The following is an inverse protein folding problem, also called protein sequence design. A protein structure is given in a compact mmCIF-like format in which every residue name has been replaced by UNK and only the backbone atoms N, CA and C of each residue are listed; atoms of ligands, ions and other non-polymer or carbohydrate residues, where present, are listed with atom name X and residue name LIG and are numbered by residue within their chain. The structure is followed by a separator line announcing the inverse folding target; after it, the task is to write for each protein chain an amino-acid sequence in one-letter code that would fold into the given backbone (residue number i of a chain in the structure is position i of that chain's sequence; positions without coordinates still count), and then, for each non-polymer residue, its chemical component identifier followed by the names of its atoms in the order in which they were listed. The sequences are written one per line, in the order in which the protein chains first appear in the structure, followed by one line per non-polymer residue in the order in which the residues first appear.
data_IF_989822912110
#
_entry.id   IF_989822912110
#
_cell.length_a   1.000
_cell.length_b   1.000
_cell.length_c   1.000
_cell.angle_alpha   90.00
_cell.angle_beta   90.00
_cell.angle_gamma   90.00
#
_symmetry.space_group_name_H-M   'P 1'
#
loop_
_entity.id
_entity.type
_entity.pdbx_description
1 polymer ?
#
# COMPACT_ATOMS: atom_id res chain seq x y z
N UNK A 1 -6.30 1.85 10.78
CA UNK A 1 -6.54 0.71 9.55
C UNK A 1 -5.39 0.32 9.59
N UNK A 2 -5.28 -1.16 9.25
CA UNK A 2 -4.22 -1.81 8.94
C UNK A 2 -3.79 -1.55 7.44
N UNK A 3 -2.43 -1.80 6.51
CA UNK A 3 -2.04 -1.97 5.37
C UNK A 3 -3.18 -2.15 5.05
N UNK A 4 -3.02 -4.45 5.15
CA UNK A 4 -4.20 -5.29 4.74
C UNK A 4 -5.91 -4.32 4.37
N UNK A 5 -6.01 -4.12 5.51
CA UNK A 5 -7.80 -3.07 5.61
C UNK A 5 -7.86 -2.59 4.55
N UNK A 6 -6.85 -1.47 4.17
CA UNK A 6 -6.71 -0.63 3.30
C UNK A 6 -6.73 -1.14 1.12
N UNK A 7 -6.01 -2.14 1.46
CA UNK A 7 -5.83 -2.91 0.09
C UNK A 7 -6.81 -3.78 -0.24
N UNK A 8 -7.81 -3.92 1.12
CA UNK A 8 -8.99 -4.68 0.85
C UNK A 8 -10.00 -4.04 0.62
N UNK A 9 -10.24 -2.58 0.72
CA UNK A 9 -10.74 -1.51 0.85
C UNK A 9 -10.76 -1.37 -1.07
N UNK A 10 -9.88 -1.15 -1.23
CA UNK A 10 -9.45 -0.91 -2.71
C UNK A 10 -9.68 -1.92 -3.74
N UNK A 11 -9.39 -3.08 -3.30
CA UNK A 11 -9.98 -4.59 -4.01
C UNK A 11 -11.27 -4.42 -4.35
N UNK A 12 -12.06 -4.00 -2.99
CA UNK A 12 -13.67 -4.66 -3.04
C UNK A 12 -14.04 -2.97 -3.85
N UNK A 13 -13.51 -2.02 -3.80
CA UNK A 13 -14.00 -0.90 -5.12
C UNK A 13 -13.73 -1.21 -6.48
N UNK A 14 -13.08 -2.59 -7.32
CA UNK A 14 -12.91 -3.03 -8.24
C UNK A 14 -11.48 -2.62 -8.93
N UNK A 15 -10.47 -2.05 -7.34
CA UNK A 15 -8.99 -2.04 -8.35
C UNK A 15 -8.01 -2.88 -8.39
N UNK A 16 -8.49 -3.95 -8.97
CA UNK A 16 -7.58 -5.06 -9.37
C UNK A 16 -6.62 -4.67 -9.89
N UNK A 17 -6.06 -3.18 -10.96
CA UNK A 17 -5.21 -3.03 -11.88
C UNK A 17 -3.71 -2.35 -10.80
N UNK A 18 -4.57 -1.98 -9.92
CA UNK A 18 -3.72 -1.68 -9.60
C UNK A 18 -2.57 -2.06 -8.99
N UNK A 19 -1.31 -1.49 -8.43
CA UNK A 19 0.00 -1.85 -8.09
C UNK A 19 0.40 -1.20 -6.97
N UNK A 20 0.86 -2.00 -5.60
CA UNK A 20 1.48 -1.42 -4.48
C UNK A 20 3.05 -1.62 -4.87
N UNK A 21 3.60 -0.60 -4.70
CA UNK A 21 5.03 -0.50 -4.73
C UNK A 21 5.81 -0.29 -3.03
N UNK A 22 6.73 -1.08 -3.04
CA UNK A 22 7.67 -0.90 -1.52
C UNK A 22 8.72 0.76 -2.10
N UNK A 23 8.19 1.93 -1.03
CA UNK A 23 9.76 2.36 -1.30
C UNK A 23 11.08 2.37 -1.08
N UNK A 24 10.87 1.52 -0.03
CA UNK A 24 11.54 1.09 1.05
C UNK A 24 12.01 -0.96 1.17
N UNK A 25 11.53 -1.29 0.11
CA UNK A 25 11.60 -3.11 0.59
C UNK A 25 11.07 -3.21 -1.10
N UNK A 26 12.11 -4.11 -1.69
CA UNK A 26 12.40 -4.52 -3.13
C UNK A 26 10.81 -5.00 -3.60
N UNK A 27 9.44 -4.43 -2.80
CA UNK A 27 7.94 -5.35 -3.03
C UNK A 27 7.47 -4.32 -4.64
N UNK A 28 6.91 -5.14 -5.59
CA UNK A 28 6.21 -4.54 -6.79
C UNK A 28 5.35 -5.26 -6.91
N UNK A 29 3.73 -5.36 -6.79
CA UNK A 29 3.15 -6.53 -6.67
C UNK A 29 1.55 -5.73 -7.53
N UNK A 30 0.76 -6.38 -8.09
CA UNK A 30 -0.64 -6.19 -7.82
C UNK A 30 -1.41 -5.89 -6.59
N UNK A 31 -2.33 -5.11 -6.32
CA UNK A 31 -2.98 -5.64 -4.91
C UNK A 31 -3.77 -7.34 -4.94
N UNK A 32 -3.96 -7.82 -5.80
CA UNK A 32 -4.60 -9.33 -5.27
C UNK A 32 -3.62 -10.22 -5.10
N UNK A 33 -2.17 -9.89 -5.25
CA UNK A 33 -0.92 -10.16 -4.99
C UNK A 33 -0.07 -9.55 -3.73
N UNK A 34 -1.12 -8.82 -3.46
CA UNK A 34 0.00 -8.04 -2.48
C UNK A 34 0.34 -9.21 -1.35
N UNK A 35 -0.68 -9.70 -0.43
CA UNK A 35 -0.66 -10.73 0.40
C UNK A 35 0.70 -11.57 0.65
N UNK A 36 1.33 -11.98 -0.48
CA UNK A 36 2.68 -12.89 -1.40
C UNK A 36 3.77 -11.71 -1.18
N UNK A 37 3.77 -10.61 -1.55
CA UNK A 37 4.63 -9.76 -1.33
C UNK A 37 5.31 -8.98 -0.38
N UNK A 38 4.00 -8.22 0.28
CA UNK A 38 4.49 -7.38 1.24
C UNK A 38 4.84 -8.11 2.82
N UNK A 39 6.21 -8.04 3.33
CA UNK A 39 6.35 -8.29 4.94
C UNK A 39 5.28 -8.31 5.79
N UNK A 40 5.17 -9.47 6.18
CA UNK A 40 4.05 -9.67 7.04
C UNK A 40 3.87 -8.79 8.46
N UNK A 41 5.18 -7.72 8.87
CA UNK A 41 4.52 -6.96 9.49
C UNK A 41 4.78 -5.99 9.05
N UNK A 42 4.77 -5.02 8.15
CA UNK A 42 4.02 -3.91 7.02
C UNK A 42 2.65 -4.47 6.76
N UNK A 43 2.40 -5.68 6.87
CA UNK A 43 0.91 -5.69 6.31
C UNK A 43 0.08 -5.74 7.25
N UNK A 44 0.32 -6.05 8.19
CA UNK A 44 -0.07 -5.76 9.96
C UNK A 44 -0.25 -4.15 10.31
N UNK A 45 0.57 -3.51 9.95
CA UNK A 45 1.31 -2.27 10.18
C UNK A 45 0.14 -1.53 10.26
N UNK A 46 0.03 -0.43 11.02
CA UNK A 46 -0.99 0.90 10.87
C UNK A 46 -0.78 2.09 9.92
N UNK A 47 -1.82 2.62 9.31
CA UNK A 47 -1.14 3.01 7.99
C UNK A 47 -1.16 4.79 8.65
N UNK A 48 -0.62 5.69 9.20
CA UNK A 48 -0.78 6.71 10.02
C UNK A 48 -0.79 7.74 8.53
N UNK A 49 -0.75 7.78 8.08
CA UNK A 49 -0.80 8.55 6.76
C UNK A 49 -0.89 8.71 5.03
N UNK A 50 -1.79 8.92 4.51
CA UNK A 50 -1.80 9.01 3.36
C UNK A 50 -1.74 10.04 2.31
N UNK A 51 -1.52 9.95 1.69
CA UNK A 51 -1.72 11.61 0.54
C UNK A 51 -1.51 11.08 -1.20
N UNK A 52 -2.47 11.77 -1.91
CA UNK A 52 -2.95 11.37 -3.18
C UNK A 52 -1.72 12.45 -3.63
N UNK A 53 -1.06 11.73 -4.78
CA UNK A 53 -0.39 12.84 -5.49
C UNK A 53 -1.16 13.22 -6.53
N UNK A 54 -0.87 14.00 -7.51
CA UNK A 54 -1.12 14.90 -8.86
C UNK A 54 -1.14 13.89 -9.65
N UNK A 55 -0.51 12.59 -9.79
CA UNK A 55 -0.11 11.83 -11.30
C UNK A 55 -1.02 10.47 -10.78
N UNK A 56 -1.66 10.45 -9.54
CA UNK A 56 -3.03 9.14 -9.39
C UNK A 56 -2.33 8.40 -8.25
N UNK A 57 -1.22 8.40 -7.95
CA UNK A 57 -0.19 7.99 -6.94
C UNK A 57 -0.98 8.27 -5.64
N UNK A 58 -0.94 6.99 -5.06
CA UNK A 58 -1.32 7.42 -2.92
C UNK A 58 -0.20 6.87 -2.55
N UNK A 59 0.58 7.84 -1.73
CA UNK A 59 1.51 7.52 -0.68
C UNK A 59 0.79 7.26 0.61
N UNK A 60 2.26 5.90 0.88
CA UNK A 60 1.57 5.22 2.61
C UNK A 60 2.47 5.42 3.32
N UNK A 61 2.12 5.85 4.56
CA UNK A 61 2.75 5.97 5.88
C UNK A 61 2.46 4.74 6.43
N UNK A 62 3.33 4.17 6.99
CA UNK A 62 3.02 3.08 8.20
C UNK A 62 4.01 3.23 9.67
N UNK A 63 3.05 2.99 10.46
CA UNK A 63 3.31 3.77 12.02
C UNK A 63 5.13 3.12 12.00
N UNK A 64 5.30 4.21 12.75
CA UNK A 64 7.37 4.31 13.31
C UNK A 64 8.16 4.43 12.04
N UNK A 65 7.27 4.82 11.15
CA UNK A 65 8.50 5.08 9.59
C UNK A 65 8.09 6.88 9.02
N UNK A 66 8.95 7.53 9.33
CA UNK A 66 8.75 9.12 8.95
C UNK A 66 8.73 9.21 7.43
N UNK A 67 9.34 8.42 6.68
CA UNK A 67 9.08 8.32 5.23
C UNK A 67 7.90 7.64 4.54
N UNK A 68 7.12 7.80 3.36
CA UNK A 68 6.54 7.02 2.70
C UNK A 68 6.71 5.28 2.49
N UNK A 69 6.40 4.47 3.05
CA UNK A 69 6.61 2.93 2.93
C UNK A 69 6.53 2.41 1.42
N UNK A 70 5.23 2.75 0.93
CA UNK A 70 4.13 2.69 -0.11
C UNK A 70 3.87 3.19 -0.68
N UNK A 71 3.33 3.11 -1.88
CA UNK A 71 2.54 3.61 -2.78
C UNK A 71 2.04 2.82 -3.64
N UNK A 72 0.77 2.87 -4.58
CA UNK A 72 -0.72 2.13 -4.85
C UNK A 72 -1.07 3.42 -6.05
N UNK A 73 -0.68 2.92 -7.16
CA UNK A 73 -0.97 3.23 -8.37
C UNK A 73 -2.19 2.62 -9.05
N UNK A 74 -2.71 3.66 -9.66
CA UNK A 74 -3.88 2.81 -10.84
C UNK A 74 -3.33 2.23 -12.35
#
# INVERSE_FOLDING_TARGET
MLLKEYVNDRLDEGETNAVIEGLQNDVRANLDDALNHIPPEDWHAEITNRQKESDGQTLIWLAGRSDPSYSIQE
#
